data_IF_185285644318
#
_entry.id   IF_185285644318
#
_cell.length_a   1.000
_cell.length_b   1.000
_cell.length_c   1.000
_cell.angle_alpha   90.00
_cell.angle_beta   90.00
_cell.angle_gamma   90.00
#
_symmetry.space_group_name_H-M   'P 1'
#
loop_
_entity.id
_entity.type
_entity.pdbx_description
1 polymer ?
#
# COMPACT_ATOMS: atom_id res chain seq x y z
N UNK A 1 -20.86 44.12 -21.09
CA UNK A 1 -20.12 43.65 -21.86
C UNK A 1 -19.14 42.67 -20.31
N UNK A 2 -19.78 42.64 -19.29
CA UNK A 2 -18.97 42.14 -18.14
C UNK A 2 -19.04 40.75 -17.97
N UNK A 3 -20.76 40.29 -18.11
CA UNK A 3 -21.30 38.72 -18.20
C UNK A 3 -20.97 38.12 -18.92
N UNK A 4 -20.34 38.22 -20.23
CA UNK A 4 -19.99 37.47 -21.18
C UNK A 4 -18.73 36.32 -19.99
N UNK A 5 -17.69 37.48 -19.43
CA UNK A 5 -16.38 37.08 -18.75
C UNK A 5 -16.33 36.27 -17.56
N UNK A 6 -17.66 36.45 -16.86
CA UNK A 6 -17.68 35.96 -15.56
C UNK A 6 -18.11 34.34 -15.95
N UNK A 7 -18.74 34.20 -16.99
CA UNK A 7 -19.25 32.50 -17.23
C UNK A 7 -17.97 31.92 -17.74
N UNK A 8 -17.48 33.20 -18.56
CA UNK A 8 -15.84 32.15 -19.14
C UNK A 8 -15.00 32.04 -18.07
N UNK A 9 -15.06 32.57 -17.01
CA UNK A 9 -14.20 32.37 -15.64
C UNK A 9 -14.56 30.82 -15.13
N UNK A 10 -16.28 31.21 -14.64
CA UNK A 10 -16.70 30.09 -14.33
C UNK A 10 -16.36 28.59 -15.03
N UNK A 11 -16.32 28.44 -15.80
CA UNK A 11 -16.24 26.99 -16.65
C UNK A 11 -14.95 27.09 -16.83
N UNK A 12 -13.93 28.03 -17.00
CA UNK A 12 -12.49 27.68 -16.91
C UNK A 12 -12.05 26.98 -15.49
N UNK A 13 -12.68 28.03 -14.44
CA UNK A 13 -12.16 27.56 -12.83
C UNK A 13 -12.67 25.83 -12.96
N UNK A 14 -14.44 25.33 -13.65
CA UNK A 14 -14.58 24.51 -13.37
C UNK A 14 -14.01 22.99 -14.12
N UNK A 15 -13.20 23.53 -15.60
CA UNK A 15 -12.65 22.33 -16.15
C UNK A 15 -11.53 22.45 -15.27
N UNK A 16 -10.80 23.31 -14.54
CA UNK A 16 -9.40 22.92 -13.94
C UNK A 16 -9.82 22.09 -13.03
N UNK A 17 -10.47 22.24 -12.04
CA UNK A 17 -11.38 21.73 -11.07
C UNK A 17 -11.35 20.23 -11.15
N UNK A 18 -12.07 20.08 -12.21
CA UNK A 18 -12.29 18.53 -12.79
C UNK A 18 -10.88 17.78 -13.45
N UNK A 19 -9.83 18.47 -13.84
CA UNK A 19 -8.88 17.72 -13.99
C UNK A 19 -7.95 17.42 -13.17
N UNK A 20 -8.11 18.60 -11.95
CA UNK A 20 -7.47 18.25 -10.35
C UNK A 20 -7.73 16.67 -10.10
N UNK A 21 -9.37 16.55 -10.44
CA UNK A 21 -10.03 15.94 -9.77
C UNK A 21 -9.99 14.47 -10.20
N UNK A 22 -9.79 14.26 -11.69
CA UNK A 22 -9.38 13.43 -12.51
C UNK A 22 -8.67 12.65 -13.05
N UNK A 23 -7.37 13.59 -12.77
CA UNK A 23 -5.90 13.77 -12.39
C UNK A 23 -5.75 13.07 -11.14
N UNK A 24 -5.66 11.78 -10.63
CA UNK A 24 -5.32 11.27 -9.13
C UNK A 24 -3.43 11.78 -9.15
N UNK A 25 -3.50 12.91 -8.78
CA UNK A 25 -2.07 13.59 -8.11
C UNK A 25 -0.94 13.05 -9.54
N UNK A 26 -0.84 13.72 -10.00
CA UNK A 26 0.26 13.49 -11.07
C UNK A 26 1.37 14.53 -10.65
N UNK A 27 1.45 14.59 -9.28
CA UNK A 27 2.88 15.02 -8.57
C UNK A 27 3.25 13.61 -8.54
N UNK A 28 3.83 12.39 -9.17
CA UNK A 28 4.75 11.81 -9.02
C UNK A 28 6.21 12.16 -8.35
N UNK A 29 5.89 12.75 -7.34
CA UNK A 29 7.51 12.79 -6.45
C UNK A 29 6.77 11.08 -5.94
N UNK A 30 7.43 10.11 -6.28
CA UNK A 30 7.63 9.25 -5.92
C UNK A 30 7.46 8.77 -4.28
N UNK A 31 6.78 8.06 -4.15
CA UNK A 31 6.68 7.62 -2.51
C UNK A 31 7.40 8.26 -1.61
N UNK A 32 7.17 9.16 -0.72
CA UNK A 32 7.69 9.20 0.56
C UNK A 32 7.61 7.98 1.46
N UNK A 33 8.86 6.81 1.25
CA UNK A 33 8.82 5.74 1.73
C UNK A 33 8.33 6.13 3.31
N UNK A 34 7.12 5.49 3.50
CA UNK A 34 6.47 5.72 4.60
C UNK A 34 6.64 4.05 5.16
N UNK A 35 7.10 3.98 6.84
CA UNK A 35 6.69 2.88 7.66
C UNK A 35 5.56 2.52 7.33
N UNK A 36 5.13 1.56 6.86
CA UNK A 36 3.65 1.22 6.26
C UNK A 36 3.38 0.31 7.55
N UNK A 37 4.22 -0.59 7.36
CA UNK A 37 3.54 -1.99 9.21
C UNK A 37 4.80 -2.48 9.55
N UNK A 38 4.33 -3.10 11.00
CA UNK A 38 5.47 -3.89 11.28
C UNK A 38 4.63 -4.94 12.42
N UNK A 39 5.45 -6.37 12.28
CA UNK A 39 4.40 -7.46 13.03
C UNK A 39 5.45 -8.26 13.55
N UNK A 40 5.64 -8.00 15.21
CA UNK A 40 6.37 -9.30 15.56
C UNK A 40 6.39 -10.40 15.96
N UNK A 41 7.25 -10.95 15.33
CA UNK A 41 7.18 -12.85 14.82
C UNK A 41 7.99 -13.03 16.12
N UNK A 42 7.37 -14.22 16.83
CA UNK A 42 8.02 -14.71 17.91
C UNK A 42 9.17 -15.66 17.95
N UNK A 43 9.74 -15.37 16.11
CA UNK A 43 11.03 -16.40 16.03
C UNK A 43 12.19 -15.02 16.24
N UNK A 44 13.36 -15.54 17.35
CA UNK A 44 14.26 -15.15 17.65
C UNK A 44 15.34 -14.34 16.66
N UNK A 45 15.52 -15.26 15.84
CA UNK A 45 16.57 -15.46 14.74
C UNK A 45 15.86 -15.61 13.71
N UNK A 46 15.41 -15.01 12.50
CA UNK A 46 14.63 -14.95 10.98
C UNK A 46 15.75 -14.61 10.37
N UNK A 47 16.16 -15.54 9.13
CA UNK A 47 16.91 -15.60 7.92
C UNK A 47 16.81 -15.30 6.56
N UNK A 48 14.88 -15.39 6.84
CA UNK A 48 14.78 -15.45 5.27
C UNK A 48 13.01 -15.19 5.59
N UNK A 49 12.48 -14.18 4.10
CA UNK A 49 10.88 -14.19 4.18
C UNK A 49 10.47 -14.40 2.88
N UNK A 50 9.48 -14.68 2.61
CA UNK A 50 9.07 -15.01 1.19
C UNK A 50 7.61 -15.06 1.21
N UNK A 51 6.99 -14.42 0.37
CA UNK A 51 5.66 -14.25 -0.15
C UNK A 51 4.87 -15.64 -1.14
N UNK A 52 4.06 -15.94 -1.01
CA UNK A 52 3.16 -16.64 -2.11
C UNK A 52 2.95 -15.69 -3.22
N UNK A 53 3.00 -16.13 -4.36
CA UNK A 53 2.72 -14.86 -5.71
C UNK A 53 1.81 -14.23 -5.74
N UNK A 54 0.44 -14.97 -5.04
CA UNK A 54 -0.62 -13.99 -4.93
C UNK A 54 -1.22 -13.21 -3.37
N UNK A 55 0.13 -13.26 -3.18
CA UNK A 55 0.13 -12.46 -1.34
C UNK A 55 -0.26 -12.86 -0.23
N UNK A 56 -1.10 -14.05 -0.67
CA UNK A 56 -2.13 -14.47 0.64
C UNK A 56 -1.20 -15.34 1.55
N UNK A 57 -0.34 -16.11 1.50
CA UNK A 57 1.03 -16.59 2.41
C UNK A 57 2.51 -16.14 2.32
N UNK A 58 2.24 -15.89 3.58
CA UNK A 58 4.04 -15.46 3.69
C UNK A 58 4.82 -16.31 4.79
N UNK A 59 5.79 -16.99 4.42
CA UNK A 59 6.38 -18.10 4.60
C UNK A 59 7.70 -17.21 5.49
N UNK A 60 8.19 -17.69 6.81
CA UNK A 60 9.06 -17.37 7.30
C UNK A 60 10.50 -18.54 7.83
N UNK A 61 11.67 -18.52 7.49
CA UNK A 61 12.24 -19.23 8.41
C UNK A 61 13.61 -18.73 9.04
N UNK A 62 14.10 -19.64 9.60
CA UNK A 62 14.81 -19.58 11.19
C UNK A 62 15.87 -20.12 11.55
N UNK A 63 16.57 -19.63 12.45
CA UNK A 63 17.62 -20.77 12.92
C UNK A 63 17.09 -21.54 14.51
N UNK A 64 16.03 -20.61 15.09
CA UNK A 64 15.84 -21.03 16.45
C UNK A 64 15.00 -22.38 16.25
N UNK A 65 14.25 -22.57 15.84
CA UNK A 65 13.56 -23.87 15.81
C UNK A 65 12.98 -25.04 14.71
N UNK A 66 14.18 -25.04 13.48
CA UNK A 66 14.60 -26.12 12.54
C UNK A 66 13.32 -25.80 12.04
N UNK A 67 11.86 -24.61 11.90
CA UNK A 67 10.63 -24.96 10.99
C UNK A 67 10.61 -23.94 10.21
N UNK A 68 9.68 -23.65 9.30
CA UNK A 68 8.88 -23.18 8.54
C UNK A 68 8.06 -22.36 8.65
N UNK A 69 7.62 -20.83 9.71
CA UNK A 69 6.59 -20.67 10.02
C UNK A 69 5.55 -19.80 8.59
N UNK A 70 4.44 -20.58 8.69
CA UNK A 70 3.57 -20.15 7.51
C UNK A 70 2.95 -19.21 8.37
N UNK A 71 2.23 -18.12 7.44
CA UNK A 71 0.90 -17.08 7.88
C UNK A 71 0.51 -16.87 7.16
N UNK A 72 -1.32 -17.14 7.06
CA UNK A 72 -2.22 -16.49 6.36
C UNK A 72 -2.62 -15.46 6.08
N UNK A 73 -2.58 -14.31 4.65
CA UNK A 73 -3.00 -13.09 4.93
C UNK A 73 -4.35 -12.92 4.36
N UNK A 74 -4.90 -12.26 5.16
CA UNK A 74 -6.48 -11.92 4.59
C UNK A 74 -6.54 -10.92 3.49
N UNK A 75 -5.35 -10.18 3.51
CA UNK A 75 -5.40 -9.34 2.50
C UNK A 75 -4.07 -9.12 1.85
N UNK A 76 -4.04 -9.44 0.83
CA UNK A 76 -2.32 -10.18 -0.17
C UNK A 76 -1.24 -8.73 0.49
N UNK A 77 -0.66 -9.56 0.52
CA UNK A 77 0.99 -9.03 1.09
C UNK A 77 0.55 -7.64 2.24
N UNK A 78 -0.47 -7.67 2.91
CA UNK A 78 -0.31 -7.35 4.04
C UNK A 78 -0.21 -7.61 5.61
N UNK A 79 0.84 -7.26 6.11
CA UNK A 79 1.76 -8.15 6.90
C UNK A 79 0.47 -7.90 8.57
N UNK A 80 -0.08 -6.76 8.42
CA UNK A 80 -1.07 -6.77 9.81
C UNK A 80 -1.66 -7.68 10.08
N UNK A 81 -2.21 -8.43 8.69
CA UNK A 81 -3.40 -9.11 8.35
C UNK A 81 -3.00 -10.59 8.68
N UNK A 82 -1.14 -10.97 9.15
CA UNK A 82 -0.60 -12.12 8.91
C UNK A 82 -1.37 -12.62 10.25
N UNK A 83 -1.92 -14.09 10.16
CA UNK A 83 -2.44 -14.80 11.12
C UNK A 83 -1.22 -16.26 11.13
N UNK A 84 -1.01 -16.63 12.13
CA UNK A 84 0.34 -17.68 12.47
C UNK A 84 -0.62 -19.33 11.98
N UNK A 85 -0.12 -20.08 10.98
CA UNK A 85 -0.44 -21.59 11.29
C UNK A 85 0.00 -21.95 11.96
N UNK A 86 -0.55 -23.11 12.86
CA UNK A 86 0.10 -23.86 14.07
C UNK A 86 0.72 -24.89 13.56
#
# INVERSE_FOLDING_TARGET
>A
MTFLKKNLIIKFLKTICLIILIFPNSIAFGEVSSFVDSKNVTQRIAHGITFKPDGTKMFIVGKSQNKIFEFDLSTAFDISTATKNS
#
